data_IF_853948876695
#
_entry.id   IF_853948876695
#
_cell.length_a   1.000
_cell.length_b   1.000
_cell.length_c   1.000
_cell.angle_alpha   90.00
_cell.angle_beta   90.00
_cell.angle_gamma   90.00
#
_symmetry.space_group_name_H-M   'P 1'
#
loop_
_entity.id
_entity.type
_entity.pdbx_description
1 polymer ?
#
# COMPACT_ATOMS: atom_id res chain seq x y z
N UNK A 1 -19.39 -1.50 -7.40
CA UNK A 1 -17.89 -2.26 -7.46
C UNK A 1 -17.26 -1.53 -6.25
N UNK A 2 -16.41 -2.77 -5.18
CA UNK A 2 -16.33 -2.24 -4.25
C UNK A 2 -14.44 -2.72 -4.07
N UNK A 3 -14.10 -1.83 -3.66
CA UNK A 3 -12.75 -1.54 -3.86
C UNK A 3 -11.66 -1.47 -2.80
N UNK A 4 -10.32 -2.44 -2.76
CA UNK A 4 -9.43 -2.09 -1.74
C UNK A 4 -8.13 -1.79 -2.38
N UNK A 5 -7.77 -0.65 -1.51
CA UNK A 5 -6.29 -0.08 -2.16
C UNK A 5 -5.27 -0.72 -1.00
N UNK A 6 -4.43 -1.38 -1.27
CA UNK A 6 -3.14 -1.65 -0.33
C UNK A 6 -2.38 -0.79 -0.95
N UNK A 7 -2.07 0.13 0.45
CA UNK A 7 -0.66 1.12 0.18
C UNK A 7 0.31 0.65 0.85
N UNK A 8 1.11 -0.20 0.10
CA UNK A 8 2.97 -0.91 0.91
C UNK A 8 3.33 0.55 0.80
N UNK A 9 4.26 0.85 2.46
CA UNK A 9 4.56 1.81 2.56
C UNK A 9 6.49 1.37 3.40
N UNK A 10 7.20 2.35 2.88
CA UNK A 10 8.62 1.90 3.64
C UNK A 10 8.64 1.84 5.01
N UNK A 11 8.05 2.73 5.76
CA UNK A 11 8.00 3.56 7.02
C UNK A 11 7.51 1.90 8.22
N UNK A 12 7.39 1.72 9.41
CA UNK A 12 7.10 1.05 9.97
C UNK A 12 5.73 1.17 10.80
N UNK A 13 5.29 0.35 11.74
CA UNK A 13 4.26 0.40 12.47
C UNK A 13 4.16 1.74 13.46
N UNK A 14 5.17 1.91 14.25
CA UNK A 14 5.48 2.96 15.11
C UNK A 14 5.56 4.10 14.44
N UNK A 15 6.63 4.39 13.71
CA UNK A 15 6.51 5.62 12.56
C UNK A 15 5.62 5.89 11.64
N UNK A 16 4.57 5.98 11.55
CA UNK A 16 3.23 6.35 10.52
C UNK A 16 3.00 7.53 9.54
N UNK A 17 4.47 7.92 9.05
CA UNK A 17 4.95 8.94 8.75
C UNK A 17 3.90 8.67 7.56
N UNK A 18 4.22 8.18 6.27
CA UNK A 18 3.80 8.08 4.75
C UNK A 18 2.94 7.94 4.75
N UNK A 19 1.92 7.03 5.72
CA UNK A 19 0.75 6.91 5.61
C UNK A 19 -0.17 7.72 6.19
N UNK A 20 0.28 8.46 7.30
CA UNK A 20 -0.85 9.67 7.75
C UNK A 20 -0.64 10.89 6.43
N UNK A 21 0.61 10.92 5.96
CA UNK A 21 0.42 11.74 4.96
C UNK A 21 -0.21 11.37 3.02
N UNK A 22 -0.15 10.47 3.13
CA UNK A 22 -0.78 9.89 1.91
C UNK A 22 -2.52 9.33 2.57
N UNK A 23 -2.79 9.27 3.61
CA UNK A 23 -3.95 9.08 3.93
C UNK A 23 -4.87 10.67 4.19
N UNK A 24 -4.22 11.75 4.79
CA UNK A 24 -4.55 12.77 4.96
C UNK A 24 -4.66 13.35 3.57
N UNK A 25 -3.90 13.21 2.96
CA UNK A 25 -4.10 13.47 1.64
C UNK A 25 -5.00 13.36 0.37
N UNK A 26 -5.06 11.95 0.74
CA UNK A 26 -6.53 11.18 -0.17
C UNK A 26 -7.69 12.47 0.46
N UNK A 27 -7.85 12.69 1.59
CA UNK A 27 -8.94 12.51 2.59
C UNK A 27 -9.15 14.12 2.33
N UNK A 28 -8.02 15.09 2.38
CA UNK A 28 -8.04 16.56 1.59
C UNK A 28 -8.81 17.08 -0.03
N UNK A 29 -8.19 15.98 -0.51
CA UNK A 29 -8.22 15.99 -2.27
C UNK A 29 -9.54 15.43 -2.67
N UNK A 30 -9.72 14.02 -2.20
CA UNK A 30 -10.57 13.51 -2.88
C UNK A 30 -12.27 13.05 -1.61
N UNK A 31 -13.13 13.25 -2.33
CA UNK A 31 -14.49 12.63 -1.96
C UNK A 31 -14.39 11.31 -2.37
N UNK A 32 -14.61 10.63 -1.27
CA UNK A 32 -14.87 9.26 -1.72
C UNK A 32 -16.00 8.09 -0.74
N UNK A 33 -16.58 7.54 -1.07
CA UNK A 33 -17.60 6.36 -0.45
C UNK A 33 -16.45 5.33 0.57
N UNK A 34 -16.61 5.65 1.27
CA UNK A 34 -16.07 5.16 2.97
C UNK A 34 -16.40 3.72 2.91
N UNK A 35 -17.70 3.73 2.32
CA UNK A 35 -18.03 2.23 2.70
C UNK A 35 -17.99 1.06 1.41
N UNK A 36 -17.82 2.03 -0.09
CA UNK A 36 -16.78 1.03 -1.07
C UNK A 36 -15.60 1.16 -1.46
N UNK A 37 -14.80 1.65 -0.76
CA UNK A 37 -12.85 1.89 -0.94
C UNK A 37 -12.90 1.77 1.01
N UNK A 38 -11.84 0.75 0.52
CA UNK A 38 -10.96 0.36 2.20
C UNK A 38 -9.68 0.63 1.38
N UNK A 39 -9.16 1.70 1.92
CA UNK A 39 -7.59 2.02 2.31
C UNK A 39 -6.92 0.87 2.68
N UNK A 40 -5.95 0.21 2.82
CA UNK A 40 -5.38 -0.32 3.62
C UNK A 40 -3.80 -0.09 3.51
N UNK A 41 -3.16 0.00 4.89
CA UNK A 41 -1.76 0.45 4.63
C UNK A 41 -1.15 -1.09 5.10
N UNK A 42 0.22 -1.12 4.34
CA UNK A 42 1.14 -2.30 4.77
C UNK A 42 2.73 -1.51 4.70
N UNK A 43 2.93 -2.29 6.23
CA UNK A 43 4.43 -1.39 6.56
C UNK A 43 5.73 -2.15 6.25
N UNK A 44 6.31 -2.01 5.36
CA UNK A 44 7.70 -2.56 4.92
C UNK A 44 8.66 -3.07 6.05
N UNK A 45 8.42 -1.86 7.26
CA UNK A 45 9.69 -1.98 8.58
C UNK A 45 10.85 -1.80 7.96
N UNK A 46 11.31 -0.63 7.16
CA UNK A 46 12.40 -0.08 6.06
C UNK A 46 12.49 -0.61 4.87
N UNK A 47 13.84 0.04 4.50
CA UNK A 47 13.59 -0.12 2.95
C UNK A 47 14.42 -1.27 2.55
N UNK A 48 14.41 -2.25 1.30
CA UNK A 48 14.53 -3.16 1.15
C UNK A 48 13.53 -4.45 0.94
N UNK A 49 13.04 -4.61 2.17
CA UNK A 49 12.35 -5.64 2.94
C UNK A 49 10.74 -6.09 1.98
N UNK A 50 11.22 -5.54 0.40
CA UNK A 50 10.09 -6.23 -0.19
C UNK A 50 9.42 -7.47 -0.15
N UNK A 51 10.21 -8.31 -0.62
CA UNK A 51 9.81 -9.89 -0.51
C UNK A 51 9.51 -10.10 1.34
N UNK A 52 9.36 -9.50 1.92
CA UNK A 52 8.80 -10.24 3.57
C UNK A 52 7.46 -9.80 3.06
N UNK A 53 6.99 -8.85 3.09
CA UNK A 53 5.24 -8.37 3.00
C UNK A 53 4.39 -8.94 1.89
N UNK A 54 4.87 -9.55 0.97
CA UNK A 54 3.83 -10.87 0.08
C UNK A 54 3.02 -11.54 0.86
N UNK A 55 3.30 -12.09 1.40
CA UNK A 55 2.37 -13.12 2.18
C UNK A 55 1.67 -12.42 2.87
N UNK A 56 1.55 -11.05 3.21
CA UNK A 56 0.93 -10.75 4.07
C UNK A 56 -0.49 -9.70 3.25
N UNK A 57 0.19 -9.04 2.22
CA UNK A 57 -0.36 -8.70 0.97
C UNK A 57 -1.37 -9.33 0.34
N UNK A 58 -0.43 -10.96 -0.06
CA UNK A 58 -2.03 -12.13 -0.21
C UNK A 58 -2.79 -12.24 0.38
N UNK A 59 -2.67 -12.40 1.81
CA UNK A 59 -4.02 -12.55 2.82
C UNK A 59 -4.59 -11.86 2.77
N UNK A 60 -4.35 -10.18 2.94
CA UNK A 60 -5.60 -9.04 2.70
C UNK A 60 -6.01 -9.06 1.72
N UNK A 61 -5.40 -9.48 0.31
CA UNK A 61 -6.16 -9.63 -0.94
C UNK A 61 -7.44 -11.01 -0.81
N UNK A 62 -6.87 -12.28 -0.51
CA UNK A 62 -7.94 -13.39 -0.23
C UNK A 62 -8.91 -13.02 0.83
N UNK A 63 -8.57 -12.25 1.60
CA UNK A 63 -9.70 -11.78 3.22
C UNK A 63 -10.55 -11.08 2.38
N UNK A 64 -10.13 -10.18 1.21
CA UNK A 64 -11.06 -9.38 0.87
C UNK A 64 -12.07 -9.67 -0.49
N UNK A 65 -11.12 -10.48 -1.09
CA UNK A 65 -11.99 -11.32 -2.05
C UNK A 65 -12.93 -12.38 -1.37
N UNK A 66 -12.73 -12.85 -0.47
CA UNK A 66 -13.97 -13.54 0.15
C UNK A 66 -15.10 -12.98 0.45
N UNK A 67 -14.82 -11.50 0.82
CA UNK A 67 -16.07 -10.88 1.09
C UNK A 67 -17.52 -11.48 0.39
N UNK A 68 -17.46 -11.49 -0.59
CA UNK A 68 -18.22 -11.31 -2.72
C UNK A 68 -17.84 -10.86 -3.76
N UNK A 69 -18.72 -11.03 -4.54
CA UNK A 69 -18.21 -11.12 -5.70
C UNK A 69 -18.44 -9.42 -6.33
N UNK A 70 -17.35 -9.38 -7.06
CA UNK A 70 -17.16 -8.09 -7.73
C UNK A 70 -16.10 -7.17 -6.86
N UNK A 71 -15.68 -7.92 -5.84
CA UNK A 71 -14.44 -6.81 -5.09
C UNK A 71 -13.32 -7.49 -5.66
N UNK A 72 -12.67 -6.00 -5.91
CA UNK A 72 -11.31 -5.54 -6.48
C UNK A 72 -10.24 -5.30 -5.51
N UNK A 73 -8.81 -5.81 -5.71
CA UNK A 73 -8.12 -5.35 -4.55
C UNK A 73 -6.81 -4.32 -6.27
N UNK A 74 -6.54 -3.49 -5.50
CA UNK A 74 -5.25 -2.71 -5.95
C UNK A 74 -3.83 -2.76 -5.19
N UNK A 75 -2.85 -2.83 -5.05
CA UNK A 75 -1.55 -2.88 -4.66
C UNK A 75 -1.00 -1.62 -5.06
N UNK A 76 -0.43 -0.65 -4.43
CA UNK A 76 0.32 0.56 -4.77
C UNK A 76 1.35 0.54 -3.71
N UNK A 77 2.55 0.64 -4.69
CA UNK A 77 3.75 0.63 -3.37
C UNK A 77 4.41 2.15 -3.52
N UNK A 78 4.92 2.69 -2.79
CA UNK A 78 5.25 3.74 -2.41
C UNK A 78 6.80 3.96 -1.58
N UNK A 79 7.33 4.83 -2.20
CA UNK A 79 8.72 4.44 -2.04
C UNK A 79 9.36 6.01 -2.04
N UNK A 80 10.08 6.25 -1.02
CA UNK A 80 10.49 7.70 -1.10
C UNK A 80 11.84 7.33 -2.06
N UNK A 81 12.07 8.64 -2.85
CA UNK A 81 12.88 8.83 -3.69
C UNK A 81 14.27 9.23 -3.74
N UNK A 82 14.42 9.32 -2.91
CA UNK A 82 14.91 10.19 -2.32
C UNK A 82 16.87 9.77 -2.64
N UNK A 83 17.25 8.65 -3.38
CA UNK A 83 18.37 7.83 -3.89
C UNK A 83 18.28 7.31 -4.89
N UNK A 84 17.67 7.95 -6.19
CA UNK A 84 17.47 7.68 -7.36
C UNK A 84 18.90 7.16 -8.08
N UNK A 85 19.89 8.19 -7.54
CA UNK A 85 21.42 7.65 -8.42
C UNK A 85 22.40 6.46 -7.95
N UNK A 86 22.16 5.73 -6.91
CA UNK A 86 22.84 5.29 -6.04
C UNK A 86 22.68 3.34 -5.82
N UNK A 87 21.43 3.17 -6.01
CA UNK A 87 20.80 1.90 -5.62
C UNK A 87 19.78 0.82 -7.14
N UNK A 88 21.04 0.39 -7.31
CA UNK A 88 20.58 -0.55 -8.30
C UNK A 88 19.03 -1.62 -8.25
N UNK A 89 18.77 -1.72 -6.94
CA UNK A 89 17.65 -2.81 -6.61
C UNK A 89 16.15 -2.10 -6.73
N UNK A 90 16.42 -0.94 -6.67
CA UNK A 90 15.10 -0.50 -6.78
C UNK A 90 14.72 -0.35 -8.11
N UNK A 91 15.29 -0.43 -9.49
CA UNK A 91 14.99 -0.58 -10.50
C UNK A 91 14.55 -1.76 -10.86
N UNK A 92 14.67 -2.87 -9.83
CA UNK A 92 13.97 -4.16 -10.53
C UNK A 92 12.34 -4.52 -9.61
N UNK A 93 11.82 -3.30 -9.00
CA UNK A 93 10.83 -3.38 -8.62
C UNK A 93 9.28 -3.10 -9.63
N UNK A 94 9.66 -3.38 -10.67
CA UNK A 94 8.45 -2.96 -11.80
C UNK A 94 8.06 -4.01 -11.70
N UNK A 95 6.70 -4.32 -11.48
CA UNK A 95 5.55 -5.60 -11.41
C UNK A 95 4.20 -5.10 -12.50
#
# INVERSE_FOLDING_TARGET
MSLQLIFVVETNKTCKSDWIYIKDTIDYFFEYDRTAIKLTPVYMDGKGKYKNKEKEISKNIAAYKAGGKGRQTKVIYCFDCDDYNTKQEDMNIYF
#
